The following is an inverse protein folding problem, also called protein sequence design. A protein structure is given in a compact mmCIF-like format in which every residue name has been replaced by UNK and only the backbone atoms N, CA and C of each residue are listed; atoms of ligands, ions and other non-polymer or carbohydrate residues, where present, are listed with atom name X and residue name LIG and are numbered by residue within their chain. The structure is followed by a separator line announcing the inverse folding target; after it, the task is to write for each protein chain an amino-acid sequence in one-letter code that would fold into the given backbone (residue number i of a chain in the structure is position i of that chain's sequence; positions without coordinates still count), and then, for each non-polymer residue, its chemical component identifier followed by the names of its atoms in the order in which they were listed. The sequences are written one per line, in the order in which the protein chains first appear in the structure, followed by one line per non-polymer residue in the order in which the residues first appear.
data_IF_172572731224
#
_entry.id   IF_172572731224
#
_cell.length_a   1.000
_cell.length_b   1.000
_cell.length_c   1.000
_cell.angle_alpha   90.00
_cell.angle_beta   90.00
_cell.angle_gamma   90.00
#
_symmetry.space_group_name_H-M   'P 1'
#
loop_
_entity.id
_entity.type
_entity.pdbx_description
1 polymer ?
#
# COMPACT_ATOMS: atom_id res chain seq x y z
N UNK A 1 -22.91 -28.91 24.87
CA UNK A 1 -21.88 -27.53 24.89
C UNK A 1 -21.40 -27.11 23.61
N UNK A 2 -22.11 -27.00 22.41
CA UNK A 2 -21.68 -26.83 21.26
C UNK A 2 -21.05 -25.36 20.16
N UNK A 3 -20.86 -24.84 21.06
CA UNK A 3 -21.42 -23.21 20.07
C UNK A 3 -19.85 -22.73 20.17
N UNK A 4 -18.67 -22.94 20.92
CA UNK A 4 -17.96 -22.25 20.71
C UNK A 4 -16.83 -21.82 19.35
N UNK A 5 -16.37 -22.81 18.88
CA UNK A 5 -15.44 -22.15 17.49
C UNK A 5 -15.68 -22.11 16.52
N UNK A 6 -17.18 -22.83 15.94
CA UNK A 6 -17.58 -22.39 14.76
C UNK A 6 -18.34 -21.21 15.08
N UNK A 7 -18.78 -20.41 15.99
CA UNK A 7 -19.14 -18.87 16.24
C UNK A 7 -17.91 -18.17 16.11
N UNK A 8 -16.84 -18.23 16.83
CA UNK A 8 -15.35 -17.83 16.73
C UNK A 8 -14.94 -17.49 15.30
N UNK A 9 -15.23 -18.81 14.43
CA UNK A 9 -14.90 -18.26 13.36
C UNK A 9 -15.48 -17.30 12.53
N UNK A 10 -16.88 -17.66 12.31
CA UNK A 10 -18.00 -17.07 11.82
C UNK A 10 -17.79 -15.34 12.12
N UNK A 11 -17.51 -15.56 13.53
CA UNK A 11 -17.06 -13.94 14.03
C UNK A 11 -16.45 -13.42 13.72
N UNK A 12 -15.18 -13.96 13.36
CA UNK A 12 -13.85 -14.12 12.58
C UNK A 12 -14.00 -13.54 11.62
N UNK A 13 -14.60 -14.27 10.55
CA UNK A 13 -15.10 -14.19 9.16
C UNK A 13 -15.82 -12.80 9.24
N UNK A 14 -16.82 -12.27 10.03
CA UNK A 14 -17.92 -11.52 10.46
C UNK A 14 -17.31 -9.88 10.47
N UNK A 15 -16.25 -10.18 11.35
CA UNK A 15 -15.63 -8.97 11.93
C UNK A 15 -14.49 -8.99 10.39
N UNK A 16 -14.31 -9.47 9.65
CA UNK A 16 -13.37 -8.74 8.36
C UNK A 16 -14.28 -8.54 7.48
N UNK A 17 -15.78 -8.99 7.22
CA UNK A 17 -16.58 -8.54 6.03
C UNK A 17 -16.72 -7.41 6.74
N UNK A 18 -17.11 -7.04 7.78
CA UNK A 18 -17.16 -5.66 8.55
C UNK A 18 -16.26 -4.47 8.26
N UNK A 19 -15.14 -5.34 8.15
CA UNK A 19 -13.91 -4.36 7.45
C UNK A 19 -13.61 -4.15 6.49
N UNK A 20 -14.00 -5.35 5.29
CA UNK A 20 -13.67 -5.40 3.83
C UNK A 20 -14.33 -3.94 3.03
N UNK A 21 -13.24 -3.30 3.25
CA UNK A 21 -13.39 -2.69 1.89
C UNK A 21 -11.84 -2.67 1.29
N UNK A 22 -11.98 -2.94 0.03
CA UNK A 22 -10.39 -3.39 -0.57
C UNK A 22 -10.38 -1.67 -1.19
N UNK A 23 -9.51 -1.23 -0.11
CA UNK A 23 -9.32 0.51 -0.56
C UNK A 23 -7.77 0.10 -1.67
N UNK A 24 -7.87 0.77 -2.57
CA UNK A 24 -6.79 1.18 -3.46
C UNK A 24 -5.87 1.67 -2.53
N UNK A 25 -4.52 1.54 -2.23
CA UNK A 25 -3.82 2.44 -1.31
C UNK A 25 -3.31 3.21 -2.23
N UNK A 26 -3.76 5.16 -1.68
CA UNK A 26 -3.32 6.03 -2.46
C UNK A 26 -2.24 6.82 -1.76
N UNK A 27 -1.13 6.91 -3.39
CA UNK A 27 -0.37 7.39 -2.72
C UNK A 27 -0.66 9.21 -3.30
N UNK A 28 0.44 10.26 -2.51
CA UNK A 28 0.61 11.37 -2.98
C UNK A 28 1.84 11.45 -2.40
N UNK A 29 2.72 12.03 -3.81
CA UNK A 29 4.20 12.00 -3.23
C UNK A 29 4.90 13.39 -3.21
N UNK A 30 5.74 13.46 -2.79
CA UNK A 30 5.91 15.10 -2.58
C UNK A 30 7.18 15.02 -2.51
N UNK A 31 7.74 16.55 -3.23
CA UNK A 31 9.27 16.73 -3.68
C UNK A 31 9.41 18.13 -2.75
N UNK A 32 9.88 18.59 -1.65
CA UNK A 32 10.08 19.42 -0.70
C UNK A 32 11.82 20.15 -0.76
N UNK A 33 11.74 20.87 -1.75
CA UNK A 33 12.86 21.41 -2.18
C UNK A 33 13.22 23.05 -1.61
N UNK A 34 13.86 23.10 -0.74
CA UNK A 34 14.41 24.52 -0.21
C UNK A 34 15.52 25.15 -0.32
N UNK A 35 15.23 25.76 -1.54
CA UNK A 35 16.11 26.91 -2.52
C UNK A 35 16.18 28.12 -1.60
N UNK A 36 17.33 28.63 -1.07
CA UNK A 36 17.75 29.76 -0.36
C UNK A 36 17.13 29.77 0.60
N UNK A 37 16.06 30.89 0.57
CA UNK A 37 14.95 31.45 1.56
C UNK A 37 13.30 30.71 1.15
N UNK A 38 13.11 30.14 0.10
CA UNK A 38 12.02 29.33 0.05
C UNK A 38 11.93 28.43 -0.42
N UNK A 39 10.78 27.65 0.08
CA UNK A 39 10.52 26.53 -0.52
C UNK A 39 9.82 26.08 -1.71
N UNK A 40 10.03 25.33 -2.22
CA UNK A 40 9.30 24.72 -3.32
C UNK A 40 8.88 23.09 -3.22
N UNK A 41 7.95 22.60 -3.21
CA UNK A 41 6.61 21.89 -2.92
C UNK A 41 6.13 21.05 -4.06
N UNK A 42 6.26 19.96 -4.68
CA UNK A 42 5.78 19.97 -6.22
C UNK A 42 5.13 18.28 -5.09
N UNK A 43 3.64 18.79 -4.71
CA UNK A 43 2.54 17.49 -4.50
C UNK A 43 1.91 16.93 -5.99
N UNK A 44 2.69 15.48 -6.31
CA UNK A 44 2.64 14.64 -7.08
C UNK A 44 0.93 13.85 -6.91
N UNK A 45 -0.22 13.65 -7.85
CA UNK A 45 -1.30 13.01 -7.52
C UNK A 45 -1.63 12.29 -8.84
N UNK A 46 -1.86 10.82 -8.74
CA UNK A 46 -2.37 10.16 -9.55
C UNK A 46 -3.78 10.15 -9.68
N UNK A 47 -4.27 10.34 -11.03
CA UNK A 47 -5.90 11.13 -11.02
C UNK A 47 -6.60 10.07 -10.98
N UNK A 48 -6.91 8.58 -11.43
CA UNK A 48 -7.92 7.73 -11.25
C UNK A 48 -8.39 7.51 -9.53
N UNK A 49 -7.04 7.88 -8.90
CA UNK A 49 -6.92 8.05 -7.43
C UNK A 49 -8.08 8.75 -6.74
N UNK A 50 -7.70 10.25 -7.12
CA UNK A 50 -8.11 11.22 -6.50
C UNK A 50 -9.33 11.45 -7.25
N UNK A 51 -9.82 11.17 -8.21
CA UNK A 51 -10.93 11.72 -9.16
C UNK A 51 -12.40 12.00 -8.32
N UNK A 52 -12.47 10.97 -7.26
CA UNK A 52 -13.64 11.12 -7.03
C UNK A 52 -13.68 12.24 -5.36
N UNK A 53 -12.53 12.27 -4.59
CA UNK A 53 -12.45 13.46 -3.85
C UNK A 53 -12.21 14.56 -4.32
N UNK A 54 -11.69 15.13 -4.99
CA UNK A 54 -11.57 16.27 -6.05
C UNK A 54 -13.54 16.36 -6.73
N UNK A 55 -14.01 15.37 -6.78
CA UNK A 55 -14.81 15.31 -7.43
C UNK A 55 -15.50 15.68 -8.84
N UNK A 56 -14.17 15.03 -9.56
CA UNK A 56 -14.31 15.45 -10.49
C UNK A 56 -14.53 13.80 -11.34
N UNK A 57 -15.05 13.52 -12.85
CA UNK A 57 -15.70 12.28 -13.14
C UNK A 57 -14.89 12.23 -14.78
N UNK A 58 -14.24 10.88 -14.71
CA UNK A 58 -13.48 10.72 -16.20
C UNK A 58 -14.54 10.79 -17.38
N UNK A 59 -14.40 11.29 -18.63
CA UNK A 59 -14.76 11.59 -19.96
C UNK A 59 -15.57 10.22 -20.26
N UNK A 60 -17.26 10.03 -20.41
CA UNK A 60 -17.82 8.98 -20.30
C UNK A 60 -17.68 8.03 -21.55
N UNK A 61 -16.86 8.96 -22.98
CA UNK A 61 -16.73 7.84 -24.02
C UNK A 61 -15.32 7.76 -23.96
N UNK A 62 -14.50 8.29 -23.00
CA UNK A 62 -13.01 7.77 -23.26
C UNK A 62 -12.28 7.10 -22.19
N UNK A 63 -13.23 7.66 -20.98
CA UNK A 63 -12.40 6.81 -19.45
C UNK A 63 -11.32 7.45 -18.79
N UNK A 64 -10.96 8.71 -19.52
CA UNK A 64 -9.77 9.59 -19.19
C UNK A 64 -10.51 11.13 -18.56
N UNK A 65 -9.87 11.51 -17.63
CA UNK A 65 -9.68 12.91 -16.86
C UNK A 65 -8.65 13.91 -18.38
N UNK A 66 -9.56 14.71 -18.96
CA UNK A 66 -9.51 15.37 -19.57
C UNK A 66 -8.34 16.56 -19.17
N UNK A 67 -7.19 17.06 -20.11
CA UNK A 67 -6.20 17.85 -19.17
C UNK A 67 -7.45 19.44 -19.26
N UNK A 68 -7.74 19.77 -19.83
CA UNK A 68 -8.53 20.80 -19.87
C UNK A 68 -9.55 21.29 -18.77
N UNK A 69 -10.65 19.86 -18.47
CA UNK A 69 -11.25 19.50 -17.35
C UNK A 69 -10.45 19.58 -16.15
N UNK A 70 -8.97 19.44 -15.95
CA UNK A 70 -8.17 19.00 -14.73
C UNK A 70 -7.70 20.75 -15.07
N UNK A 71 -7.21 21.46 -15.43
CA UNK A 71 -6.98 23.29 -16.04
C UNK A 71 -8.27 23.94 -15.58
N UNK A 72 -9.61 23.36 -15.65
CA UNK A 72 -10.78 24.22 -14.99
C UNK A 72 -10.66 24.35 -13.42
N UNK A 73 -10.43 23.26 -13.14
CA UNK A 73 -10.60 22.69 -11.45
C UNK A 73 -9.52 23.03 -10.65
N UNK A 74 -8.38 23.47 -11.23
CA UNK A 74 -7.13 23.84 -10.68
C UNK A 74 -7.10 24.04 -9.41
N UNK A 75 -7.99 24.95 -8.89
CA UNK A 75 -8.34 25.82 -7.74
C UNK A 75 -8.71 24.48 -6.46
N UNK A 76 -9.44 23.84 -7.24
CA UNK A 76 -10.35 22.92 -6.11
C UNK A 76 -8.73 21.92 -6.05
N UNK A 77 -8.17 21.62 -6.73
CA UNK A 77 -6.69 20.97 -6.44
C UNK A 77 -5.99 21.24 -5.58
N UNK A 78 -5.35 22.52 -6.00
CA UNK A 78 -4.66 23.17 -4.76
C UNK A 78 -5.38 23.74 -3.59
N UNK A 79 -6.69 23.77 -3.03
CA UNK A 79 -7.61 24.02 -2.12
C UNK A 79 -6.94 22.48 -1.14
N UNK A 80 -7.20 21.24 -2.20
CA UNK A 80 -7.30 20.20 -1.37
C UNK A 80 -6.05 19.58 -0.84
N UNK A 81 -4.86 20.45 -1.44
CA UNK A 81 -3.71 20.02 -0.59
C UNK A 81 -3.38 21.27 0.68
N UNK A 82 -3.55 22.17 0.35
CA UNK A 82 -3.29 23.47 1.47
C UNK A 82 -4.66 23.23 3.10
N UNK A 83 -5.47 22.32 2.43
CA UNK A 83 -6.22 22.01 3.45
C UNK A 83 -5.86 20.64 4.44
N UNK A 84 -4.80 20.05 3.85
CA UNK A 84 -4.58 18.85 4.21
C UNK A 84 -3.20 18.70 4.63
N UNK A 85 -2.14 19.49 4.55
CA UNK A 85 -1.20 19.95 4.37
C UNK A 85 -0.43 20.92 5.32
N UNK A 86 -0.08 20.58 6.56
CA UNK A 86 0.60 21.80 7.30
C UNK A 86 2.45 21.53 7.25
N UNK A 87 2.80 22.64 6.36
CA UNK A 87 3.98 22.17 6.16
C UNK A 87 5.10 24.01 7.66
N UNK A 88 5.57 23.05 8.66
CA UNK A 88 6.29 23.95 9.63
C UNK A 88 8.04 23.84 9.24
N UNK A 89 8.49 25.32 9.36
CA UNK A 89 10.13 25.73 9.76
C UNK A 89 10.11 26.21 11.13
N UNK A 90 10.87 25.04 12.50
CA UNK A 90 10.93 25.96 13.69
C UNK A 90 9.43 25.80 14.65
N UNK A 91 9.56 27.60 14.58
CA UNK A 91 8.00 27.88 14.34
C UNK A 91 7.22 28.69 13.65
N UNK A 92 8.12 28.74 12.62
CA UNK A 92 6.80 29.21 11.41
C UNK A 92 5.81 28.37 10.50
N UNK A 93 5.28 28.69 9.91
CA UNK A 93 4.13 27.96 9.15
C UNK A 93 4.74 28.55 7.77
N UNK A 94 5.43 27.49 6.72
CA UNK A 94 5.48 27.72 5.25
C UNK A 94 3.91 27.80 4.62
N UNK A 95 3.26 28.87 4.55
CA UNK A 95 2.43 29.24 3.62
C UNK A 95 2.57 28.38 2.14
N UNK A 96 1.77 27.84 1.82
CA UNK A 96 1.82 27.36 0.48
C UNK A 96 1.05 28.00 -0.37
N UNK A 97 1.41 29.17 -1.09
CA UNK A 97 1.30 29.71 -2.38
C UNK A 97 1.21 28.89 -3.28
N UNK A 98 0.36 28.53 -4.20
CA UNK A 98 0.20 27.93 -5.57
C UNK A 98 0.75 28.87 -6.02
N UNK A 99 1.69 27.96 -7.24
CA UNK A 99 2.50 28.26 -8.17
C UNK A 99 1.91 28.19 -9.01
N UNK A 100 2.28 26.58 -9.94
CA UNK A 100 2.23 26.12 -10.98
C UNK A 100 1.33 24.84 -10.88
N UNK A 101 0.76 24.28 -12.15
CA UNK A 101 0.33 23.01 -12.27
C UNK A 101 0.94 22.36 -13.44
N UNK A 102 1.98 20.73 -13.64
CA UNK A 102 2.14 20.50 -14.54
C UNK A 102 1.46 18.72 -14.76
N UNK A 103 1.79 18.49 -15.76
CA UNK A 103 1.05 17.30 -16.08
C UNK A 103 2.03 16.13 -16.26
N UNK A 104 2.20 14.98 -15.75
CA UNK A 104 3.28 13.96 -16.48
C UNK A 104 2.21 12.59 -17.09
N UNK A 105 3.03 11.59 -17.06
CA UNK A 105 2.08 10.08 -17.47
C UNK A 105 3.08 9.20 -17.00
N UNK A 106 2.97 8.04 -16.01
CA UNK A 106 4.07 6.90 -15.83
C UNK A 106 4.22 6.23 -16.86
N UNK A 107 4.83 5.09 -16.94
CA UNK A 107 5.07 3.85 -17.79
C UNK A 107 3.75 3.28 -18.00
N UNK A 108 3.30 3.63 -17.34
CA UNK A 108 1.32 2.74 -17.11
C UNK A 108 0.43 3.92 -18.46
N UNK A 109 1.04 5.18 -18.58
CA UNK A 109 -0.22 6.00 -19.63
C UNK A 109 -1.19 6.23 -18.19
N UNK A 110 -0.58 6.45 -17.23
CA UNK A 110 -1.66 7.19 -16.09
C UNK A 110 -1.26 8.60 -15.94
N UNK A 111 -1.98 9.48 -15.68
CA UNK A 111 -1.90 10.84 -15.82
C UNK A 111 -1.17 11.18 -14.24
N UNK A 112 -0.64 11.96 -13.86
CA UNK A 112 0.10 12.25 -13.07
C UNK A 112 -0.10 13.72 -12.93
N UNK A 113 -0.75 14.68 -11.75
CA UNK A 113 -0.67 15.89 -11.66
C UNK A 113 0.19 16.55 -10.84
N UNK A 114 1.35 17.38 -10.67
CA UNK A 114 2.28 18.40 -10.34
C UNK A 114 1.65 19.36 -9.65
N UNK A 115 1.47 19.22 -8.57
CA UNK A 115 0.99 20.49 -7.69
C UNK A 115 2.36 21.21 -7.46
N UNK A 116 2.47 22.56 -7.45
CA UNK A 116 3.74 23.32 -7.23
C UNK A 116 3.18 24.57 -6.53
N UNK A 117 3.94 24.78 -5.49
CA UNK A 117 3.84 25.74 -4.37
C UNK A 117 4.88 25.90 -3.85
N UNK A 118 4.87 27.47 -3.81
CA UNK A 118 6.51 28.11 -3.42
C UNK A 118 5.81 28.94 -1.60
N UNK A 119 6.60 28.98 -0.91
CA UNK A 119 6.58 29.37 0.77
C UNK A 119 7.91 29.98 0.82
N UNK A 120 7.17 31.35 0.42
CA UNK A 120 8.97 32.32 0.88
C UNK A 120 9.14 32.14 2.05
N UNK A 121 10.40 32.72 2.53
CA UNK A 121 10.55 33.43 4.05
C UNK A 121 10.85 32.44 5.06
N UNK A 122 11.52 31.26 4.45
CA UNK A 122 12.11 30.08 5.52
C UNK A 122 13.85 30.78 5.76
N UNK A 123 14.03 30.89 7.34
CA UNK A 123 15.40 31.55 6.98
C UNK A 123 16.29 30.60 8.03
N UNK A 124 17.22 30.02 7.01
CA UNK A 124 17.87 29.42 8.11
C UNK A 124 17.22 28.35 8.81
N UNK A 125 16.60 26.98 8.10
CA UNK A 125 15.52 26.41 8.93
C UNK A 125 16.14 25.08 9.49
N UNK A 126 16.32 25.13 10.95
CA UNK A 126 16.61 23.79 11.66
C UNK A 126 15.86 22.42 11.38
N UNK A 127 15.08 22.55 12.05
CA UNK A 127 13.57 21.79 11.86
C UNK A 127 12.24 22.24 11.27
N UNK A 128 12.40 20.97 9.94
CA UNK A 128 10.92 20.84 9.28
C UNK A 128 10.00 19.92 9.82
N UNK A 129 8.91 20.05 10.41
CA UNK A 129 7.74 19.14 10.43
C UNK A 129 6.84 19.49 9.53
N UNK A 130 6.21 18.45 9.17
CA UNK A 130 5.56 18.17 7.78
C UNK A 130 4.48 17.33 8.79
N UNK A 131 2.91 17.75 8.68
CA UNK A 131 1.23 17.27 8.87
C UNK A 131 0.16 16.95 7.67
N UNK A 132 0.02 16.10 7.76
CA UNK A 132 -1.25 15.99 6.80
C UNK A 132 -2.10 15.45 7.57
N UNK A 133 -3.29 15.58 7.41
CA UNK A 133 -4.96 15.28 7.74
C UNK A 133 -4.98 13.88 6.56
N UNK A 134 -5.26 12.88 7.08
CA UNK A 134 -5.43 11.81 5.95
C UNK A 134 -6.51 11.07 6.44
N UNK A 135 -7.34 11.70 7.35
CA UNK A 135 -8.33 11.17 8.38
C UNK A 135 -9.76 11.03 7.59
N UNK A 136 -10.25 11.86 6.60
CA UNK A 136 -11.06 12.67 6.01
C UNK A 136 -11.37 12.78 4.60
N UNK A 137 -11.24 11.76 3.85
CA UNK A 137 -10.89 11.43 2.47
C UNK A 137 -12.22 10.14 2.30
N UNK A 138 -12.67 10.12 1.22
CA UNK A 138 -13.70 8.91 0.39
C UNK A 138 -12.69 7.64 1.01
N UNK A 139 -11.99 7.67 0.54
CA UNK A 139 -11.22 6.36 0.88
C UNK A 139 -9.64 6.21 2.18
N UNK A 140 -10.06 5.71 3.05
CA UNK A 140 -9.35 6.31 4.83
C UNK A 140 -7.82 5.62 4.68
N UNK A 141 -7.23 4.93 3.26
CA UNK A 141 -6.13 4.18 3.39
C UNK A 141 -5.48 5.20 2.35
N UNK A 142 -4.56 6.23 3.07
CA UNK A 142 -3.42 7.10 2.54
C UNK A 142 -2.21 7.03 3.12
N UNK A 143 -1.14 7.03 1.91
CA UNK A 143 -0.11 6.88 2.53
C UNK A 143 0.67 8.28 1.42
N UNK A 144 1.27 9.10 2.67
CA UNK A 144 2.22 10.03 1.92
C UNK A 144 4.02 9.68 1.63
N UNK A 145 4.45 9.41 0.81
CA UNK A 145 5.96 8.94 0.15
C UNK A 145 6.36 10.99 -0.15
N UNK A 146 7.16 11.23 0.75
CA UNK A 146 7.50 12.84 0.54
C UNK A 146 8.86 12.66 0.29
N UNK A 147 10.24 13.25 -0.61
CA UNK A 147 11.28 13.55 -0.35
C UNK A 147 11.32 15.26 0.54
N UNK A 148 12.64 15.23 0.63
CA UNK A 148 13.04 16.59 1.42
C UNK A 148 14.47 16.40 0.50
N UNK A 149 14.60 17.63 -0.18
CA UNK A 149 15.72 18.06 -0.25
C UNK A 149 16.30 19.35 0.27
N UNK A 150 17.54 19.34 1.48
CA UNK A 150 17.80 20.35 1.58
C UNK A 150 19.53 20.22 1.42
N UNK A 151 20.24 21.38 0.93
CA UNK A 151 21.53 21.26 0.09
C UNK A 151 21.41 20.19 -0.45
N UNK A 152 22.38 19.61 -0.60
CA UNK A 152 22.88 18.56 -1.13
C UNK A 152 22.23 16.95 -0.91
N UNK A 153 21.30 16.91 0.27
CA UNK A 153 20.81 15.94 1.09
C UNK A 153 19.81 15.89 0.71
N UNK A 154 19.04 14.53 0.59
CA UNK A 154 17.87 14.08 0.94
C UNK A 154 17.42 13.06 2.26
N UNK A 155 16.14 13.33 2.20
CA UNK A 155 15.49 12.96 3.32
C UNK A 155 14.15 12.30 3.06
N UNK A 156 14.08 10.84 3.58
CA UNK A 156 12.59 10.40 3.14
C UNK A 156 11.64 10.77 4.05
N UNK A 157 10.26 11.32 3.78
CA UNK A 157 9.10 11.26 4.29
C UNK A 157 8.46 10.52 4.22
N UNK A 158 7.80 9.91 5.13
CA UNK A 158 6.69 9.18 5.27
C UNK A 158 5.17 9.06 6.16
N UNK A 159 4.46 9.71 6.46
CA UNK A 159 3.25 9.20 6.75
C UNK A 159 1.79 8.36 6.36
N UNK A 160 1.52 7.94 7.43
CA UNK A 160 0.42 7.51 7.14
C UNK A 160 -0.59 7.66 8.19
N UNK A 161 -2.05 7.08 8.04
CA UNK A 161 -3.06 7.22 9.06
C UNK A 161 -2.62 7.51 10.50
N UNK A 162 -1.47 6.10 10.62
CA UNK A 162 -0.99 6.06 12.03
C UNK A 162 0.07 7.25 12.79
N UNK A 163 0.43 7.45 12.00
CA UNK A 163 1.69 8.72 11.64
C UNK A 163 1.10 9.94 11.09
N UNK A 164 0.48 11.17 10.99
CA UNK A 164 -0.21 11.70 10.30
C UNK A 164 1.04 12.98 10.22
N UNK A 165 2.05 12.93 11.23
CA UNK A 165 3.52 14.32 11.52
C UNK A 165 4.56 13.82 11.33
N UNK A 166 5.67 14.37 10.78
CA UNK A 166 6.91 14.03 10.68
C UNK A 166 7.99 15.04 10.61
N UNK A 167 8.75 14.59 12.01
CA UNK A 167 9.63 15.59 12.55
C UNK A 167 10.97 15.77 12.15
N UNK A 168 12.14 15.91 11.29
CA UNK A 168 12.99 16.42 10.55
C UNK A 168 14.21 17.42 11.44
N UNK A 169 15.57 16.86 11.87
CA UNK A 169 16.19 18.18 11.74
C UNK A 169 17.39 18.17 10.74
N UNK A 170 17.29 19.63 9.64
CA UNK A 170 17.87 19.66 8.51
C UNK A 170 19.34 19.36 8.27
N UNK A 171 19.56 20.01 9.90
CA UNK A 171 21.34 19.73 10.00
C UNK A 171 21.81 18.27 10.70
N UNK A 172 20.76 17.16 11.18
CA UNK A 172 21.68 16.49 11.55
C UNK A 172 21.85 15.34 10.47
N UNK A 173 23.12 14.14 10.63
CA UNK A 173 23.74 13.93 9.91
C UNK A 173 22.97 12.48 9.36
N UNK A 174 22.97 12.16 7.97
CA UNK A 174 22.12 11.15 7.47
C UNK A 174 21.45 10.18 8.58
N UNK A 175 20.15 9.91 8.57
CA UNK A 175 19.67 8.79 9.58
C UNK A 175 20.45 7.83 9.03
N UNK A 176 21.34 7.18 10.30
CA UNK A 176 22.28 6.16 10.07
C UNK A 176 21.56 5.44 9.78
N UNK A 177 22.06 4.59 8.59
CA UNK A 177 22.08 3.33 8.24
C UNK A 177 20.57 1.63 9.01
N UNK A 178 20.64 2.21 10.45
CA UNK A 178 19.88 1.65 11.33
C UNK A 178 18.56 2.14 11.31
N UNK A 179 18.81 3.75 11.32
CA UNK A 179 17.32 4.27 11.56
C UNK A 179 16.35 3.98 9.79
N UNK A 180 17.26 4.05 8.86
CA UNK A 180 16.18 3.55 7.57
C UNK A 180 15.76 1.67 7.53
N UNK A 181 16.49 1.42 8.18
CA UNK A 181 16.62 -0.15 8.56
C UNK A 181 15.12 -0.40 8.92
N UNK A 182 15.41 0.17 10.52
CA UNK A 182 13.91 0.55 11.36
C UNK A 182 12.98 0.83 10.37
N UNK A 183 12.83 1.93 9.97
CA UNK A 183 11.70 2.69 8.89
C UNK A 183 10.98 1.78 7.82
N UNK A 184 12.00 0.97 7.45
CA UNK A 184 11.41 -0.18 6.43
C UNK A 184 10.81 -1.23 6.73
N UNK A 185 11.67 -1.95 7.68
CA UNK A 185 11.14 -2.70 8.40
C UNK A 185 9.61 -2.99 9.29
N UNK A 186 9.51 -1.77 9.84
CA UNK A 186 8.14 -1.05 10.44
C UNK A 186 7.10 -1.05 9.42
N UNK A 187 7.25 -0.68 8.01
CA UNK A 187 6.48 -0.46 7.04
C UNK A 187 6.03 -1.74 6.57
N UNK A 188 7.17 -2.55 6.56
CA UNK A 188 6.85 -4.13 5.77
C UNK A 188 6.04 -4.73 6.27
N UNK A 189 5.66 -4.53 7.45
CA UNK A 189 5.25 -5.25 9.16
C UNK A 189 3.94 -4.61 8.67
N UNK A 190 3.92 -3.15 8.56
CA UNK A 190 2.45 -2.41 8.49
C UNK A 190 1.26 -2.96 7.17
N UNK A 191 2.16 -2.68 6.33
CA UNK A 191 1.80 -3.05 4.85
C UNK A 191 0.94 -4.27 5.10
N UNK A 192 1.38 -5.61 5.72
CA UNK A 192 0.62 -6.95 5.75
C UNK A 192 -0.58 -6.52 6.22
N UNK A 193 -0.47 -5.74 7.81
CA UNK A 193 -2.08 -5.18 8.15
C UNK A 193 -2.94 -4.55 7.99
N UNK A 194 -2.31 -4.14 6.93
CA UNK A 194 -3.47 -2.86 6.20
C UNK A 194 -4.06 -3.45 5.35
N UNK A 195 -3.38 -4.01 4.54
CA UNK A 195 -3.80 -5.16 3.42
C UNK A 195 -4.51 -6.42 3.53
N UNK A 196 -5.93 -5.36 3.46
CA UNK A 196 -7.29 -7.02 3.72
C UNK A 196 -6.82 -8.09 2.35
N UNK A 197 -6.36 -7.87 1.61
CA UNK A 197 -6.37 -8.89 0.69
C UNK A 197 -4.98 -9.68 1.14
N UNK A 198 -4.38 -9.23 1.47
CA UNK A 198 -2.99 -9.78 2.00
C UNK A 198 -3.40 -10.78 3.47
N UNK A 199 -4.08 -10.12 3.96
CA UNK A 199 -5.00 -11.08 5.05
C UNK A 199 -5.53 -12.35 4.34
N UNK A 200 -6.68 -12.06 3.63
CA UNK A 200 -7.63 -12.67 2.97
C UNK A 200 -6.66 -14.22 2.48
N UNK A 201 -5.38 -13.33 1.54
CA UNK A 201 -4.50 -14.97 0.94
C UNK A 201 -4.23 -15.26 1.87
N UNK A 202 -3.63 -14.94 2.81
CA UNK A 202 -3.00 -15.47 4.04
C UNK A 202 -3.87 -16.29 4.93
N UNK A 203 -4.96 -15.87 5.70
CA UNK A 203 -6.07 -16.82 6.25
C UNK A 203 -6.08 -18.23 4.96
N UNK A 204 -6.32 -17.94 3.65
CA UNK A 204 -6.86 -18.72 2.71
C UNK A 204 -5.59 -19.38 2.83
N UNK A 205 -4.34 -19.32 2.85
CA UNK A 205 -3.37 -20.62 2.79
C UNK A 205 -3.46 -21.75 3.93
N UNK A 206 -3.41 -20.99 4.87
CA UNK A 206 -3.60 -21.63 6.38
C UNK A 206 -4.82 -22.35 6.72
N UNK A 207 -6.11 -22.06 6.24
CA UNK A 207 -6.97 -22.57 6.35
C UNK A 207 -7.30 -24.12 6.90
N UNK A 208 -6.72 -24.58 5.71
CA UNK A 208 -6.47 -26.59 5.68
C UNK A 208 -5.64 -27.02 6.81
N UNK A 209 -5.01 -25.81 7.50
CA UNK A 209 -4.01 -26.30 8.42
C UNK A 209 -2.34 -26.92 7.99
N UNK A 210 -1.69 -27.53 8.45
CA UNK A 210 -0.65 -27.85 8.44
C UNK A 210 0.46 -27.77 10.00
N UNK A 211 1.64 -27.81 9.88
CA UNK A 211 3.15 -27.76 10.68
C UNK A 211 3.20 -25.86 10.75
N UNK A 212 3.51 -25.70 11.81
CA UNK A 212 3.92 -24.08 11.76
C UNK A 212 5.33 -24.09 10.51
N UNK A 213 6.11 -24.82 10.54
CA UNK A 213 7.43 -24.45 9.79
C UNK A 213 7.04 -25.11 8.42
N UNK A 214 5.29 -25.56 8.45
CA UNK A 214 5.45 -25.85 6.21
C UNK A 214 4.62 -24.20 5.85
N UNK A 215 4.37 -23.74 6.97
CA UNK A 215 3.74 -22.61 6.74
C UNK A 215 4.42 -21.35 6.35
N UNK A 216 5.24 -21.48 7.19
CA UNK A 216 6.66 -20.96 7.37
C UNK A 216 7.00 -20.61 6.06
N UNK A 217 7.59 -22.16 5.31
CA UNK A 217 8.05 -22.36 3.93
C UNK A 217 7.14 -21.74 3.11
N UNK A 218 6.16 -22.02 3.13
CA UNK A 218 5.02 -21.26 2.05
C UNK A 218 5.42 -19.53 1.91
N UNK A 219 5.06 -18.88 3.39
CA UNK A 219 5.10 -17.60 3.30
C UNK A 219 6.54 -16.78 2.83
N UNK A 220 7.80 -17.61 2.93
CA UNK A 220 8.63 -17.64 2.95
C UNK A 220 9.01 -18.08 1.15
N UNK A 221 8.72 -18.67 0.80
CA UNK A 221 8.54 -18.37 -0.79
C UNK A 221 7.92 -17.74 -1.75
N UNK A 222 6.68 -17.38 -1.05
CA UNK A 222 6.05 -15.43 -1.65
C UNK A 222 7.25 -14.98 -1.51
N UNK A 223 7.54 -14.32 -0.32
CA UNK A 223 8.61 -13.17 0.12
C UNK A 223 9.60 -13.21 -0.82
N UNK A 224 10.42 -14.67 -1.11
CA UNK A 224 11.34 -14.66 -1.82
C UNK A 224 11.00 -13.88 -3.48
N UNK A 225 9.95 -14.55 -4.08
CA UNK A 225 9.84 -14.70 -5.04
C UNK A 225 9.08 -12.99 -5.34
N UNK A 226 8.13 -12.48 -4.44
CA UNK A 226 7.60 -11.06 -4.22
C UNK A 226 9.00 -10.36 -4.19
N UNK A 227 10.22 -10.55 -3.19
CA UNK A 227 11.38 -9.74 -3.65
C UNK A 227 12.00 -9.79 -5.15
N UNK A 228 12.30 -10.70 -5.41
CA UNK A 228 12.76 -11.04 -7.13
C UNK A 228 12.28 -9.74 -7.46
N UNK A 229 10.64 -9.46 -7.73
CA UNK A 229 9.90 -9.73 -8.44
C UNK A 229 9.63 -7.57 -8.38
N UNK A 230 9.51 -7.80 -6.83
CA UNK A 230 10.07 -5.71 -6.11
C UNK A 230 11.30 -5.32 -6.49
N UNK A 231 11.70 -5.87 -6.54
CA UNK A 231 13.19 -5.47 -7.67
C UNK A 231 13.62 -5.21 -8.30
N UNK A 232 13.12 -5.63 -9.11
CA UNK A 232 13.30 -5.99 -10.61
C UNK A 232 12.37 -4.63 -11.75
N UNK A 233 11.03 -4.48 -10.66
CA UNK A 233 10.37 -3.60 -10.82
C UNK A 233 11.05 -1.88 -10.58
N UNK A 234 11.32 -1.92 -9.11
CA UNK A 234 11.97 -1.24 -8.43
C UNK A 234 13.22 -0.38 -9.49
N UNK A 235 13.45 -1.27 -9.69
CA UNK A 235 15.40 -0.94 -10.92
C UNK A 235 14.77 -0.61 -12.06
N UNK A 236 13.49 -0.36 -12.35
CA UNK A 236 12.88 0.04 -13.96
C UNK A 236 13.59 -1.26 -14.88
N UNK A 237 13.54 -2.47 -14.71
CA UNK A 237 13.95 -3.58 -15.22
C UNK A 237 12.59 -4.57 -16.05
N UNK A 238 11.61 -3.84 -15.42
CA UNK A 238 10.78 -4.69 -15.63
C UNK A 238 8.99 -4.27 -15.41
N UNK A 239 8.59 -3.72 -16.19
CA UNK A 239 6.99 -2.41 -16.37
C UNK A 239 6.18 -3.35 -16.51
N UNK A 240 4.76 -3.58 -16.00
CA UNK A 240 3.28 -4.18 -16.17
C UNK A 240 2.62 -3.01 -16.04
N UNK A 241 1.49 -3.16 -16.60
CA UNK A 241 0.34 -2.49 -16.54
C UNK A 241 -0.12 -2.96 -14.79
N UNK A 242 -0.77 -1.74 -14.41
CA UNK A 242 -1.27 -1.88 -12.66
C UNK A 242 -2.63 -2.72 -12.46
N UNK A 243 -3.22 -2.71 -13.64
CA UNK A 243 -4.39 -3.46 -13.76
C UNK A 243 -4.10 -4.71 -14.27
N UNK A 244 -3.58 -5.77 -14.86
CA UNK A 244 -3.16 -6.49 -14.51
C UNK A 244 -2.63 -7.53 -13.37
N UNK A 245 -1.41 -6.49 -13.01
CA UNK A 245 -0.53 -7.05 -11.69
C UNK A 245 -1.95 -7.21 -10.67
N UNK A 246 -2.88 -6.01 -10.44
CA UNK A 246 -3.71 -6.05 -9.51
C UNK A 246 -5.25 -7.63 -9.51
N UNK A 247 -5.30 -7.27 -11.12
CA UNK A 247 -5.81 -8.50 -11.51
C UNK A 247 -5.24 -10.15 -11.20
N UNK A 248 -4.52 -10.40 -10.98
CA UNK A 248 -3.45 -11.38 -10.91
C UNK A 248 -3.42 -11.63 -9.46
N UNK A 249 -3.18 -10.54 -8.79
CA UNK A 249 -3.18 -10.67 -7.26
C UNK A 249 -4.69 -11.42 -6.87
N UNK A 250 -5.92 -10.73 -7.33
CA UNK A 250 -7.22 -10.72 -7.01
C UNK A 250 -7.77 -12.32 -7.34
N UNK A 251 -7.25 -12.79 -8.43
CA UNK A 251 -7.33 -14.20 -8.82
C UNK A 251 -6.37 -15.02 -8.28
N UNK A 252 -5.10 -14.29 -7.43
CA UNK A 252 -4.47 -15.37 -6.91
C UNK A 252 -5.35 -15.90 -5.44
N UNK A 253 -6.19 -14.68 -4.87
CA UNK A 253 -7.05 -15.32 -3.53
C UNK A 253 -7.98 -16.39 -3.87
N UNK A 254 -9.34 -15.66 -5.02
CA UNK A 254 -9.48 -16.69 -5.82
C UNK A 254 -8.93 -18.08 -5.81
N UNK A 255 -7.94 -18.31 -6.31
CA UNK A 255 -7.26 -19.79 -6.76
C UNK A 255 -7.05 -20.47 -5.34
N UNK A 256 -6.20 -19.60 -4.46
CA UNK A 256 -6.67 -20.23 -3.09
C UNK A 256 -7.59 -20.39 -2.65
N UNK A 257 -8.56 -19.46 -2.49
CA UNK A 257 -10.11 -20.37 -1.91
C UNK A 257 -10.69 -21.59 -2.64
N UNK A 258 -10.32 -21.25 -3.95
CA UNK A 258 -10.72 -22.70 -4.48
C UNK A 258 -10.21 -23.77 -4.36
N UNK A 259 -8.90 -23.98 -4.29
CA UNK A 259 -8.07 -24.64 -3.72
C UNK A 259 -8.41 -25.49 -3.00
N UNK A 260 -8.37 -24.68 -1.82
CA UNK A 260 -8.93 -25.27 -0.28
C UNK A 260 -10.50 -26.36 -0.57
N UNK A 261 -11.11 -26.43 -1.33
CA UNK A 261 -12.11 -27.25 -1.64
C UNK A 261 -11.66 -29.02 -1.51
N UNK A 262 -10.62 -28.71 -2.49
CA UNK A 262 -10.17 -30.19 -3.06
C UNK A 262 -8.79 -30.69 -2.36
N UNK A 263 -8.02 -29.29 -2.06
CA UNK A 263 -6.62 -30.40 -1.09
C UNK A 263 -6.76 -30.71 0.39
N UNK A 264 -6.42 -31.62 0.19
CA UNK A 264 -6.20 -31.94 2.14
C UNK A 264 -4.36 -31.89 3.05
N UNK A 265 -3.54 -30.90 2.17
CA UNK A 265 -2.28 -31.10 2.61
C UNK A 265 -1.94 -30.07 2.05
N UNK A 266 -0.83 -28.84 2.81
CA UNK A 266 -0.44 -28.02 1.94
C UNK A 266 1.04 -28.46 1.27
N UNK A 267 1.43 -29.76 1.56
CA UNK A 267 3.05 -29.83 1.23
C UNK A 267 3.65 -29.40 0.26
N UNK A 268 2.87 -29.00 -0.48
CA UNK A 268 3.33 -28.26 -2.41
C UNK A 268 2.73 -27.05 -2.12
N UNK A 269 2.27 -26.65 -1.78
CA UNK A 269 1.42 -25.32 -1.73
C UNK A 269 2.77 -23.94 -2.05
N UNK A 270 3.54 -24.21 -1.13
CA UNK A 270 4.57 -23.29 -1.41
C UNK A 270 5.42 -22.88 -2.93
N UNK A 271 5.23 -23.99 -4.15
CA UNK A 271 5.58 -23.61 -5.66
C UNK A 271 4.17 -22.62 -5.83
N UNK A 272 3.09 -22.86 -5.84
CA UNK A 272 1.66 -21.95 -6.29
C UNK A 272 1.93 -20.79 -5.21
N UNK A 273 2.14 -20.48 -4.51
CA UNK A 273 2.55 -19.63 -3.36
C UNK A 273 3.58 -18.48 -3.84
N UNK A 274 4.74 -19.37 -3.83
CA UNK A 274 5.97 -18.86 -4.68
C UNK A 274 5.77 -17.96 -6.25
N UNK A 275 4.82 -18.92 -7.00
CA UNK A 275 4.55 -18.50 -8.23
C UNK A 275 3.67 -16.88 -8.21
N UNK A 276 2.61 -17.19 -7.22
CA UNK A 276 1.88 -15.70 -6.68
C UNK A 276 2.75 -14.78 -6.03
N UNK A 277 3.69 -14.92 -5.43
CA UNK A 277 4.47 -13.84 -4.97
C UNK A 277 5.34 -13.37 -5.83
N UNK A 278 5.62 -13.87 -7.30
CA UNK A 278 6.80 -13.13 -8.66
C UNK A 278 5.13 -12.78 -8.90
N UNK A 279 4.01 -12.38 -9.06
CA UNK A 279 2.99 -11.73 -9.65
C UNK A 279 2.82 -10.64 -9.00
N UNK A 280 3.03 -10.61 -7.40
CA UNK A 280 2.58 -9.50 -5.97
C UNK A 280 2.93 -8.52 -6.40
N UNK A 281 4.88 -9.28 -6.34
CA UNK A 281 5.77 -8.06 -6.38
C UNK A 281 5.68 -6.61 -7.28
N UNK A 282 5.33 -6.94 -8.45
CA UNK A 282 5.05 -5.69 -9.22
C UNK A 282 4.02 -4.65 -8.55
N UNK A 283 3.17 -4.96 -7.73
CA UNK A 283 2.47 -4.30 -7.21
C UNK A 283 2.75 -2.86 -6.47
N UNK A 284 3.36 -3.82 -5.92
CA UNK A 284 4.11 -2.35 -4.48
C UNK A 284 5.49 -1.39 -5.42
N UNK A 285 5.71 -1.64 -6.56
CA UNK A 285 7.10 -1.16 -7.28
C UNK A 285 6.96 0.20 -7.71
N UNK A 286 5.88 0.55 -7.91
CA UNK A 286 5.94 1.73 -8.34
C UNK A 286 5.48 3.15 -7.60
N UNK A 287 5.48 2.87 -6.40
CA UNK A 287 5.34 3.28 -5.24
C UNK A 287 6.74 3.71 -4.48
N UNK A 288 7.86 2.51 -5.14
CA UNK A 288 9.30 3.06 -4.60
C UNK A 288 9.90 3.71 -5.70
N UNK A 289 9.60 3.32 -6.64
CA UNK A 289 10.12 4.22 -7.66
C UNK A 289 10.20 5.76 -7.81
N UNK A 290 9.06 6.00 -7.35
CA UNK A 290 8.59 7.71 -6.99
C UNK A 290 9.21 8.11 -5.69
N UNK A 291 9.60 7.57 -5.26
CA UNK A 291 10.83 7.91 -4.27
C UNK A 291 11.83 8.51 -4.29
N UNK A 292 12.38 8.10 -5.58
CA UNK A 292 13.78 8.75 -6.09
C UNK A 292 15.25 8.06 -5.28
N UNK A 293 15.09 7.74 -4.58
CA UNK A 293 16.24 7.00 -3.71
C UNK A 293 17.20 6.77 -4.50
N UNK A 294 18.37 7.28 -3.97
CA UNK A 294 19.74 6.15 -4.26
C UNK A 294 20.09 5.30 -4.16
N UNK A 295 20.46 4.25 -5.68
CA UNK A 295 20.39 3.03 -5.45
C UNK A 295 20.74 2.44 -4.18
N UNK A 296 21.96 2.84 -3.57
CA UNK A 296 22.35 1.87 -2.35
C UNK A 296 20.87 1.95 -1.26
N UNK A 297 20.68 3.04 -0.80
CA UNK A 297 19.49 3.33 -0.15
C UNK A 297 18.66 2.29 -0.35
N UNK A 298 17.83 2.57 -1.40
CA UNK A 298 17.22 1.70 -2.54
C UNK A 298 16.90 0.38 -1.90
N UNK A 299 18.24 -0.18 -2.16
CA UNK A 299 18.28 -1.86 -2.03
C UNK A 299 18.29 -2.35 -0.39
N UNK A 300 18.84 -1.42 0.31
CA UNK A 300 18.82 -1.93 1.99
C UNK A 300 17.43 -1.59 2.15
N UNK A 301 16.68 -1.14 1.80
CA UNK A 301 15.47 -0.62 1.98
C UNK A 301 14.19 -1.48 1.69
N UNK A 302 14.43 -1.80 0.11
CA UNK A 302 13.51 -3.07 -0.04
C UNK A 302 14.11 -4.55 0.78
N UNK A 303 15.29 -4.36 1.24
CA UNK A 303 15.66 -5.75 1.71
C UNK A 303 14.96 -5.59 3.10
N UNK A 304 14.99 -4.51 3.96
CA UNK A 304 14.67 -4.34 5.44
C UNK A 304 12.88 -4.40 5.42
N UNK A 305 12.16 -3.79 4.01
CA UNK A 305 10.91 -4.03 3.83
C UNK A 305 10.21 -5.71 3.71
N UNK A 306 11.28 -6.26 2.86
CA UNK A 306 10.78 -7.62 2.94
C UNK A 306 11.02 -8.42 4.07
N UNK A 307 11.58 -8.54 4.61
CA UNK A 307 11.86 -8.89 5.95
C UNK A 307 11.13 -8.23 7.17
N UNK A 308 10.36 -7.21 6.93
CA UNK A 308 9.57 -6.35 7.79
C UNK A 308 8.24 -7.48 7.11
N UNK A 309 8.16 -7.60 5.89
CA UNK A 309 6.31 -8.64 5.14
C UNK A 309 6.64 -10.21 6.28
N UNK A 310 8.15 -10.34 6.13
CA UNK A 310 7.93 -11.85 6.41
C UNK A 310 7.84 -12.00 7.65
N UNK A 311 8.20 -10.99 8.78
CA UNK A 311 7.99 -10.97 10.34
C UNK A 311 6.63 -10.68 10.30
N UNK A 312 5.39 -9.89 9.64
CA UNK A 312 4.13 -9.64 10.08
C UNK A 312 3.67 -10.85 9.10
N UNK A 313 3.95 -11.81 8.43
CA UNK A 313 2.99 -12.84 7.78
C UNK A 313 3.46 -14.10 9.54
N UNK A 314 4.74 -14.11 9.76
CA UNK A 314 5.20 -15.06 10.90
C UNK A 314 4.50 -14.51 11.66
N UNK A 315 3.85 -13.79 12.33
CA UNK A 315 3.21 -12.78 13.50
C UNK A 315 1.93 -13.65 13.14
N UNK A 316 1.20 -13.45 12.05
CA UNK A 316 -0.49 -13.82 11.67
C UNK A 316 -0.35 -15.27 11.73
N UNK A 317 0.85 -16.11 11.17
CA UNK A 317 0.82 -17.73 11.22
C UNK A 317 0.34 -17.80 12.70
N UNK A 318 1.68 -17.48 13.67
CA UNK A 318 1.85 -17.51 14.93
C UNK A 318 0.50 -17.29 15.60
N UNK A 319 -0.79 -16.01 15.68
CA UNK A 319 -1.33 -15.89 16.21
C UNK A 319 -2.95 -16.68 16.04
N UNK A 320 -3.07 -16.69 14.60
CA UNK A 320 -3.90 -17.70 13.80
C UNK A 320 -4.09 -19.20 13.77
N UNK A 321 -2.79 -19.93 13.51
CA UNK A 321 -2.53 -20.65 13.23
C UNK A 321 -3.20 -22.02 14.66
N UNK A 322 -2.83 -21.77 16.16
CA UNK A 322 -3.68 -22.17 17.31
C UNK A 322 -4.98 -22.16 17.41
N UNK A 323 -5.99 -21.03 16.57
CA UNK A 323 -7.29 -21.20 16.51
C UNK A 323 -7.59 -22.19 15.42
N UNK A 324 -7.04 -22.31 14.59
CA UNK A 324 -7.17 -23.02 13.21
C UNK A 324 -6.75 -24.35 13.73
N UNK A 325 -5.52 -25.25 14.65
CA UNK A 325 -5.91 -26.17 15.32
C UNK A 325 -6.82 -26.85 15.89
N UNK A 326 -7.46 -25.65 17.01
CA UNK A 326 -8.38 -25.96 17.76
C UNK A 326 -9.80 -26.41 17.09
N UNK A 327 -9.80 -24.94 16.02
CA UNK A 327 -11.15 -25.37 14.08
C UNK A 327 -11.09 -26.81 14.07
N UNK A 328 -9.87 -27.41 13.78
CA UNK A 328 -9.85 -28.67 12.72
C UNK A 328 -9.81 -29.53 13.72
N UNK A 329 -10.06 -29.71 14.93
CA UNK A 329 -9.87 -30.62 16.04
C UNK A 329 -11.56 -31.01 15.94
N UNK A 330 -12.43 -30.24 15.32
CA UNK A 330 -14.37 -30.16 15.36
C UNK A 330 -14.88 -31.22 14.81
N UNK A 331 -15.83 -31.52 14.49
CA UNK A 331 -16.53 -32.64 13.90
C UNK A 331 -16.93 -31.70 12.43
N UNK A 332 -16.96 -30.39 12.77
CA UNK A 332 -17.69 -29.64 11.54
C UNK A 332 -16.35 -28.71 10.64
N UNK A 333 -15.06 -29.13 11.17
CA UNK A 333 -13.62 -28.94 10.51
C UNK A 333 -14.22 -28.69 8.54
N UNK A 334 -14.76 -29.59 8.13
CA UNK A 334 -14.86 -29.40 6.81
C UNK A 334 -15.87 -28.42 6.40
N UNK A 335 -16.92 -28.22 7.13
CA UNK A 335 -17.82 -27.21 6.86
C UNK A 335 -17.27 -25.75 7.33
N UNK A 336 -16.31 -25.25 8.35
CA UNK A 336 -15.65 -24.20 8.57
C UNK A 336 -14.76 -23.77 7.18
N UNK A 337 -13.94 -24.99 6.85
CA UNK A 337 -13.04 -24.29 6.00
C UNK A 337 -13.76 -24.23 4.58
N UNK A 338 -14.61 -25.03 4.07
CA UNK A 338 -15.50 -24.95 3.21
C UNK A 338 -16.27 -23.33 3.28
N UNK A 339 -17.36 -22.94 4.32
CA UNK A 339 -17.46 -22.01 4.43
C UNK A 339 -16.57 -20.99 4.30
N UNK A 340 -15.12 -20.43 5.28
CA UNK A 340 -14.46 -19.56 5.03
C UNK A 340 -13.48 -19.58 3.96
N UNK A 341 -13.38 -20.88 2.47
CA UNK A 341 -13.04 -20.61 1.44
C UNK A 341 -14.02 -19.91 0.95
N UNK A 342 -15.45 -20.34 0.58
CA UNK A 342 -16.40 -19.50 -0.11
C UNK A 342 -16.45 -18.30 0.22
N UNK A 343 -16.41 -17.37 1.41
CA UNK A 343 -16.27 -15.99 1.68
C UNK A 343 -14.91 -15.61 0.94
N UNK A 344 -13.77 -15.93 0.85
CA UNK A 344 -12.30 -16.35 0.53
C UNK A 344 -12.29 -15.78 -1.21
N UNK A 345 -13.12 -16.54 -1.84
CA UNK A 345 -13.01 -16.83 -2.89
C UNK A 345 -14.35 -15.64 -3.41
N UNK A 346 -15.48 -15.10 -3.02
CA UNK A 346 -16.32 -14.30 -3.31
C UNK A 346 -15.77 -12.85 -3.35
N UNK A 347 -14.93 -12.92 -2.25
CA UNK A 347 -13.87 -11.72 -1.95
C UNK A 347 -13.54 -11.32 -3.28
N UNK A 348 -12.33 -12.65 -3.24
CA UNK A 348 -11.10 -12.47 -4.47
C UNK A 348 -11.72 -12.33 -5.93
N UNK A 349 -13.27 -13.16 -6.17
CA UNK A 349 -14.22 -12.70 -7.40
C UNK A 349 -14.36 -11.11 -7.22
N UNK A 350 -14.95 -10.70 -6.41
CA UNK A 350 -15.95 -9.23 -6.77
C UNK A 350 -13.78 -8.79 -7.10
N UNK A 351 -13.11 -8.66 -6.01
CA UNK A 351 -12.06 -7.97 -6.69
C UNK A 351 -11.37 -7.78 -7.86
N UNK A 352 -11.39 -9.51 -8.11
CA UNK A 352 -11.13 -9.60 -9.63
C UNK A 352 -11.92 -8.56 -10.40
N UNK A 353 -13.13 -8.72 -10.40
CA UNK A 353 -14.19 -8.21 -11.35
C UNK A 353 -14.01 -6.89 -11.75
N UNK A 354 -13.81 -5.84 -10.58
CA UNK A 354 -13.60 -4.76 -9.95
C UNK A 354 -11.91 -4.25 -10.60
N UNK A 355 -10.81 -4.79 -10.47
CA UNK A 355 -9.51 -4.48 -10.90
C UNK A 355 -9.32 -4.77 -12.35
N UNK A 356 -10.13 -5.73 -13.00
CA UNK A 356 -10.16 -6.63 -14.41
C UNK A 356 -10.64 -5.82 -15.23
N UNK A 357 -12.25 -5.13 -15.34
CA UNK A 357 -13.15 -4.46 -15.64
C UNK A 357 -13.59 -2.85 -15.57
N UNK A 358 -12.89 -2.51 -14.57
CA UNK A 358 -12.99 -1.23 -13.70
C UNK A 358 -14.49 -0.81 -13.16
N UNK A 359 -15.18 -1.93 -12.79
CA UNK A 359 -16.55 -2.47 -12.65
C UNK A 359 -16.44 -1.48 -11.12
N UNK A 360 -17.73 -0.75 -10.65
CA UNK A 360 -18.04 -0.21 -9.27
C UNK A 360 -19.14 -1.29 -9.03
N UNK A 361 -18.37 -2.18 -8.62
CA UNK A 361 -18.83 -3.39 -8.10
C UNK A 361 -19.90 -3.07 -7.16
N UNK A 362 -19.43 -2.21 -5.73
CA UNK A 362 -19.58 -1.51 -4.79
C UNK A 362 -20.19 -2.68 -3.81
N UNK A 363 -19.55 -4.08 -3.77
CA UNK A 363 -19.72 -5.32 -2.77
C UNK A 363 -18.22 -5.25 -2.27
N UNK A 364 -17.94 -4.21 -1.59
CA UNK A 364 -17.84 -3.78 -0.15
C UNK A 364 -17.73 -2.34 0.37
#
# INVERSE_FOLDING_TARGET
MLRSPLISVLLLLALLTSLSNAHPIYFVYAELDIQGDTLISDFSLIIPEFGQDLGLEPNPQTGRFEREQLLQNRERMFNYIQDRIDIHFDYFEAELLSHDIAFSENELGERIIHLIFRSPGIRSPRVLSISADLTNTVYPVFEFLGKVKFTERQRLIILSPQRSSFQINLHDEDPGLFLQIRAFLLLGIEHIFIGIDHIMFLLGLILIGGRFIELVKIVTSFTIAHSITLSLSALNVVTLPTALIESAIALSIVYIGVENFFIKSPDYRWIVTGIFGLAHGFGFANVLKNLALPTEGLVISLFSFNIGVEVGQVIIIALILPLIWLMLKTQWKRQIVWIASAVIVIFGATWFLERAFDLPVGIV
#
